data_IF_119344752645
#
_entry.id   IF_119344752645
#
_cell.length_a   1.000
_cell.length_b   1.000
_cell.length_c   1.000
_cell.angle_alpha   90.00
_cell.angle_beta   90.00
_cell.angle_gamma   90.00
#
_symmetry.space_group_name_H-M   'P 1'
#
loop_
_entity.id
_entity.type
_entity.pdbx_description
1 polymer ?
#
# COMPACT_ATOMS: atom_id res chain seq x y z
N UNK A 1 38.80 22.63 59.71
CA UNK A 1 38.69 24.05 59.96
C UNK A 1 37.94 24.92 58.74
N UNK A 2 36.50 25.34 58.64
CA UNK A 2 35.87 25.85 57.64
C UNK A 2 35.88 26.15 56.40
N UNK A 3 34.92 25.42 56.07
CA UNK A 3 33.91 25.83 54.76
C UNK A 3 33.83 27.67 54.28
N UNK A 4 33.38 27.90 53.39
CA UNK A 4 32.44 29.59 52.30
C UNK A 4 32.73 29.65 51.16
N UNK A 5 31.80 28.77 50.35
CA UNK A 5 30.82 29.80 50.21
C UNK A 5 31.04 31.22 49.02
N UNK A 6 30.92 31.61 47.80
CA UNK A 6 30.52 32.83 47.95
C UNK A 6 29.45 32.69 46.61
N UNK A 7 28.07 33.62 46.98
CA UNK A 7 27.21 33.99 46.13
C UNK A 7 27.46 35.22 45.40
N UNK A 8 26.76 35.10 44.35
CA UNK A 8 26.66 36.55 43.80
C UNK A 8 25.48 36.66 42.67
N UNK A 9 25.03 37.55 42.92
CA UNK A 9 23.22 38.01 43.07
C UNK A 9 22.83 38.34 40.79
N UNK A 10 21.77 38.19 40.60
CA UNK A 10 20.66 38.63 39.84
C UNK A 10 21.01 39.69 39.13
N UNK A 11 21.07 39.41 37.36
CA UNK A 11 19.85 40.56 36.89
C UNK A 11 18.97 39.90 35.89
N UNK A 12 17.97 40.19 36.18
CA UNK A 12 16.67 39.79 35.34
C UNK A 12 16.26 40.97 34.13
N UNK A 13 16.60 40.43 32.70
CA UNK A 13 15.62 40.85 31.98
C UNK A 13 14.52 40.00 31.47
N UNK A 14 13.19 41.50 31.76
CA UNK A 14 11.75 41.27 31.19
C UNK A 14 11.70 41.34 30.11
N UNK A 15 10.86 40.71 29.13
CA UNK A 15 10.30 41.25 28.35
C UNK A 15 8.78 40.36 28.00
N UNK A 16 7.76 41.16 28.62
CA UNK A 16 6.42 41.39 28.13
C UNK A 16 5.15 40.37 27.05
N UNK A 17 4.91 39.29 28.63
CA UNK A 17 3.25 38.79 27.70
C UNK A 17 2.55 39.58 27.79
N UNK A 18 2.23 39.74 26.13
CA UNK A 18 0.96 40.12 25.53
C UNK A 18 -0.18 39.58 25.10
N UNK A 19 -0.83 40.22 26.12
CA UNK A 19 -2.06 39.79 26.85
C UNK A 19 -3.62 40.25 25.63
N UNK A 20 -3.76 38.83 24.48
CA UNK A 20 -4.84 39.09 23.31
C UNK A 20 -6.50 39.07 24.18
N UNK A 21 -7.37 39.71 23.84
CA UNK A 21 -8.50 39.90 24.79
C UNK A 21 -9.89 38.94 24.26
N UNK A 22 -9.94 37.81 25.23
CA UNK A 22 -11.28 36.82 24.62
C UNK A 22 -12.48 38.13 24.60
N UNK A 23 -12.72 37.94 22.88
CA UNK A 23 -14.11 38.57 22.79
C UNK A 23 -15.02 37.62 22.75
N UNK A 24 -16.32 38.00 23.50
CA UNK A 24 -17.40 36.73 23.57
C UNK A 24 -18.03 37.77 22.76
N UNK A 25 -18.90 36.70 21.92
CA UNK A 25 -19.78 37.15 20.52
C UNK A 25 -20.92 35.84 20.91
N UNK A 26 -22.34 36.61 20.38
CA UNK A 26 -23.39 36.32 20.93
C UNK A 26 -24.19 36.00 19.92
N UNK A 27 -25.75 35.07 20.61
CA UNK A 27 -26.39 33.91 19.66
C UNK A 27 -27.33 34.85 19.33
N UNK A 28 -27.94 35.40 17.69
CA UNK A 28 -29.15 35.43 17.31
C UNK A 28 -29.10 35.38 16.17
N UNK A 29 -30.51 34.53 15.76
CA UNK A 29 -31.60 34.90 14.67
C UNK A 29 -31.34 34.73 13.15
N UNK A 30 -31.10 33.21 12.25
CA UNK A 30 -32.59 33.27 11.56
C UNK A 30 -33.38 33.79 10.25
N UNK A 31 -33.24 33.74 9.11
CA UNK A 31 -33.96 33.39 8.14
C UNK A 31 -33.47 34.10 6.67
N UNK A 32 -34.54 33.34 6.00
CA UNK A 32 -34.00 33.53 4.45
C UNK A 32 -33.35 32.46 3.52
N UNK A 33 -33.49 31.54 2.84
CA UNK A 33 -33.90 31.28 2.05
C UNK A 33 -34.80 29.86 1.88
N UNK A 34 -36.49 29.88 2.11
CA UNK A 34 -37.13 28.88 1.12
C UNK A 34 -37.55 29.43 0.23
N UNK A 35 -37.70 28.58 -0.95
CA UNK A 35 -38.46 28.97 -2.00
C UNK A 35 -37.88 28.26 -3.47
N UNK A 36 -37.81 26.96 -3.94
CA UNK A 36 -37.50 26.82 -5.54
C UNK A 36 -38.10 25.14 -4.94
N UNK A 37 -39.20 25.21 -5.65
CA UNK A 37 -40.04 23.42 -5.72
C UNK A 37 -39.17 23.23 -7.31
N UNK A 38 -38.92 21.88 -7.36
CA UNK A 38 -39.27 21.11 -8.39
C UNK A 38 -39.38 22.08 -9.84
N UNK A 39 -38.67 21.31 -10.90
CA UNK A 39 -38.84 20.73 -12.00
C UNK A 39 -37.79 19.65 -12.29
N UNK A 40 -38.16 18.62 -12.71
CA UNK A 40 -37.48 17.37 -12.83
C UNK A 40 -37.52 17.19 -14.60
N UNK A 41 -36.35 17.08 -14.73
CA UNK A 41 -36.14 16.99 -16.64
C UNK A 41 -35.92 15.09 -16.37
N UNK A 42 -36.65 14.61 -17.18
CA UNK A 42 -36.98 13.14 -17.63
C UNK A 42 -35.61 12.93 -18.65
N UNK A 43 -34.88 12.16 -17.77
CA UNK A 43 -33.54 11.77 -18.66
C UNK A 43 -33.75 10.30 -18.97
N UNK A 44 -33.80 10.54 -20.44
CA UNK A 44 -34.12 9.08 -21.32
C UNK A 44 -33.49 8.00 -20.90
N UNK A 45 -34.20 6.47 -20.30
CA UNK A 45 -33.58 5.97 -20.62
C UNK A 45 -32.64 5.18 -21.95
N UNK A 46 -31.53 5.59 -22.35
CA UNK A 46 -31.07 4.85 -23.25
C UNK A 46 -30.38 3.59 -22.96
N UNK A 47 -31.21 2.65 -22.95
CA UNK A 47 -31.07 1.37 -23.04
C UNK A 47 -29.93 1.05 -24.17
N UNK A 48 -29.08 0.91 -24.28
CA UNK A 48 -28.00 0.19 -25.08
C UNK A 48 -27.81 -1.27 -24.82
N UNK A 49 -28.94 -1.59 -26.13
CA UNK A 49 -28.94 -3.10 -26.60
C UNK A 49 -27.13 -3.61 -27.04
N UNK A 50 -26.90 -4.52 -26.15
CA UNK A 50 -25.71 -5.45 -26.71
C UNK A 50 -26.25 -6.46 -27.51
N UNK A 51 -25.79 -6.82 -28.51
CA UNK A 51 -26.83 -8.30 -29.52
C UNK A 51 -26.98 -9.39 -29.17
N UNK A 52 -28.03 -9.80 -28.88
CA UNK A 52 -28.45 -11.36 -28.93
C UNK A 52 -28.01 -12.21 -29.79
N UNK A 53 -27.23 -13.15 -29.55
CA UNK A 53 -26.53 -14.16 -30.77
C UNK A 53 -27.69 -15.17 -30.61
N UNK A 54 -28.33 -15.17 -31.87
CA UNK A 54 -29.27 -16.25 -31.81
C UNK A 54 -28.34 -17.48 -32.75
N UNK A 55 -28.19 -18.42 -32.11
CA UNK A 55 -27.32 -19.46 -32.73
C UNK A 55 -28.32 -20.75 -33.67
N UNK A 56 -28.43 -20.80 -34.69
CA UNK A 56 -29.23 -21.90 -35.01
C UNK A 56 -28.45 -23.17 -35.38
N UNK A 57 -28.98 -24.26 -35.08
CA UNK A 57 -28.28 -24.93 -35.02
C UNK A 57 -27.76 -26.05 -36.45
N UNK A 58 -26.57 -26.64 -35.95
CA UNK A 58 -26.11 -28.04 -37.28
C UNK A 58 -24.63 -28.23 -36.31
N UNK A 59 -24.47 -29.65 -36.62
CA UNK A 59 -23.77 -30.49 -35.78
C UNK A 59 -22.26 -31.02 -36.95
N UNK A 60 -21.32 -30.58 -36.65
CA UNK A 60 -20.20 -30.62 -37.21
C UNK A 60 -19.18 -31.35 -35.94
N UNK A 61 -18.73 -33.19 -36.07
CA UNK A 61 -17.93 -33.61 -35.06
C UNK A 61 -16.64 -33.15 -35.82
N UNK A 62 -16.01 -32.63 -34.80
CA UNK A 62 -14.49 -32.06 -34.88
C UNK A 62 -14.03 -32.35 -33.73
N UNK A 63 -13.47 -33.64 -33.70
CA UNK A 63 -12.53 -33.66 -32.29
C UNK A 63 -11.15 -32.93 -32.25
N UNK A 64 -11.37 -31.83 -31.63
CA UNK A 64 -10.39 -30.52 -31.29
C UNK A 64 -10.03 -31.35 -30.03
N UNK A 65 -9.15 -32.16 -29.69
CA UNK A 65 -8.22 -31.69 -28.58
C UNK A 65 -8.72 -30.76 -27.42
N UNK A 66 -9.31 -30.80 -26.43
CA UNK A 66 -9.50 -30.13 -25.53
C UNK A 66 -7.75 -29.80 -24.81
N UNK A 67 -6.78 -29.21 -25.69
CA UNK A 67 -6.17 -28.13 -24.62
C UNK A 67 -6.65 -27.42 -23.33
N UNK A 68 -7.18 -28.07 -22.29
CA UNK A 68 -7.31 -27.17 -21.07
C UNK A 68 -6.16 -26.26 -20.85
N UNK A 69 -6.31 -25.43 -21.14
CA UNK A 69 -5.46 -24.23 -20.81
C UNK A 69 -5.50 -24.12 -19.21
N UNK A 70 -4.90 -25.29 -18.41
CA UNK A 70 -5.40 -24.78 -17.02
C UNK A 70 -3.95 -23.25 -16.57
N UNK A 71 -5.42 -22.41 -16.27
CA UNK A 71 -4.91 -21.11 -16.27
C UNK A 71 -4.43 -21.20 -14.74
N UNK A 72 -2.90 -21.46 -14.21
CA UNK A 72 -2.31 -21.54 -13.22
C UNK A 72 -3.01 -20.40 -12.42
N UNK A 73 -3.01 -20.19 -10.65
CA UNK A 73 -3.34 -19.44 -10.38
C UNK A 73 -1.61 -18.55 -9.82
N UNK A 74 -1.55 -17.79 -10.72
CA UNK A 74 -0.35 -17.00 -10.77
C UNK A 74 -0.06 -16.72 -9.13
N UNK A 75 1.49 -16.13 -8.78
CA UNK A 75 2.09 -15.51 -7.56
C UNK A 75 1.46 -14.18 -7.10
N UNK A 76 0.14 -14.14 -6.48
CA UNK A 76 -0.77 -12.72 -6.38
C UNK A 76 -0.48 -11.83 -6.00
N UNK A 77 0.30 -12.17 -4.50
CA UNK A 77 1.06 -11.12 -4.23
C UNK A 77 2.01 -10.16 -4.60
N UNK A 78 2.97 -11.30 -5.61
CA UNK A 78 4.48 -10.56 -6.08
C UNK A 78 3.69 -9.53 -7.16
N UNK A 79 2.55 -10.22 -7.96
CA UNK A 79 2.09 -9.50 -8.83
C UNK A 79 1.41 -8.34 -8.60
N UNK A 80 0.96 -8.47 -7.14
CA UNK A 80 0.10 -7.14 -7.03
C UNK A 80 0.77 -6.03 -6.43
N UNK A 81 2.05 -6.37 -5.48
CA UNK A 81 2.89 -5.49 -5.39
C UNK A 81 3.93 -4.62 -6.62
N UNK A 82 4.27 -5.57 -7.42
CA UNK A 82 4.91 -4.52 -8.56
C UNK A 82 3.74 -4.16 -9.54
N UNK A 83 2.57 -4.28 -9.82
CA UNK A 83 1.35 -3.70 -10.33
C UNK A 83 1.23 -2.24 -9.53
N UNK A 84 1.32 -2.05 -8.39
CA UNK A 84 1.16 -1.24 -8.02
C UNK A 84 1.88 -0.34 -7.35
N UNK A 85 3.08 -0.46 -7.39
CA UNK A 85 4.21 0.43 -7.84
C UNK A 85 4.43 1.11 -8.91
N UNK A 86 3.94 0.62 -10.11
CA UNK A 86 4.01 1.23 -11.24
C UNK A 86 4.63 0.13 -12.37
N UNK A 87 5.64 -0.89 -11.82
CA UNK A 87 6.44 -2.10 -12.91
C UNK A 87 5.55 -2.32 -13.61
N UNK A 88 5.81 -2.82 -14.45
CA UNK A 88 5.31 -3.70 -16.01
C UNK A 88 5.89 -5.32 -16.21
N UNK A 89 5.25 -6.46 -16.26
CA UNK A 89 5.53 -7.88 -16.66
C UNK A 89 6.47 -8.07 -17.67
N UNK A 90 7.83 -8.04 -17.82
CA UNK A 90 8.85 -8.47 -18.37
C UNK A 90 8.96 -9.68 -19.12
N UNK A 91 8.76 -10.59 -18.80
CA UNK A 91 9.02 -12.10 -18.81
C UNK A 91 7.23 -12.90 -18.32
N UNK A 92 6.76 -13.26 -19.30
CA UNK A 92 5.94 -14.59 -18.67
C UNK A 92 6.53 -16.06 -18.76
N UNK A 93 5.82 -17.01 -18.43
CA UNK A 93 6.00 -18.45 -18.43
C UNK A 93 4.84 -18.92 -19.26
N UNK A 94 5.33 -20.44 -19.42
CA UNK A 94 4.00 -20.82 -20.44
C UNK A 94 2.95 -21.04 -19.89
N UNK A 95 2.23 -20.59 -18.77
CA UNK A 95 1.18 -20.41 -18.40
C UNK A 95 0.78 -18.88 -18.15
N UNK A 96 1.13 -17.98 -18.76
CA UNK A 96 0.83 -16.37 -18.73
C UNK A 96 1.42 -16.00 -17.63
N UNK A 97 2.03 -16.52 -16.01
CA UNK A 97 2.54 -15.98 -15.09
C UNK A 97 3.82 -15.37 -15.57
N UNK A 98 3.93 -13.76 -14.56
CA UNK A 98 4.88 -13.20 -14.83
C UNK A 98 6.33 -14.15 -14.04
N UNK A 99 7.14 -13.98 -14.97
CA UNK A 99 8.58 -14.49 -14.44
C UNK A 99 9.52 -12.84 -13.75
N UNK A 100 9.20 -12.27 -14.07
CA UNK A 100 10.23 -11.15 -13.79
C UNK A 100 9.23 -9.97 -14.15
N UNK A 101 9.93 -8.76 -13.81
CA UNK A 101 8.98 -7.29 -13.94
C UNK A 101 10.57 -6.53 -14.24
N UNK A 102 9.74 -5.43 -14.68
CA UNK A 102 10.50 -4.49 -15.56
C UNK A 102 9.80 -3.06 -14.77
N UNK A 103 10.69 -2.50 -13.68
CA UNK A 103 10.73 -1.33 -12.60
C UNK A 103 11.77 -0.42 -12.80
N UNK A 104 12.25 -0.42 -14.06
CA UNK A 104 13.26 0.87 -14.50
C UNK A 104 12.38 1.85 -14.89
N UNK A 105 11.49 2.48 -14.51
CA UNK A 105 10.55 3.39 -14.52
C UNK A 105 10.19 4.06 -13.01
N UNK A 106 10.78 3.46 -11.71
CA UNK A 106 11.05 3.81 -10.74
C UNK A 106 12.35 3.94 -10.43
N UNK A 107 13.38 3.64 -11.18
CA UNK A 107 15.14 4.52 -11.01
C UNK A 107 14.95 5.26 -11.68
N UNK A 108 14.44 6.09 -12.72
CA UNK A 108 14.55 6.72 -13.67
C UNK A 108 13.87 8.24 -13.25
N UNK A 109 12.66 8.08 -12.19
CA UNK A 109 11.92 9.16 -11.25
C UNK A 109 12.89 10.15 -11.02
N UNK A 110 12.62 11.83 -11.15
CA UNK A 110 13.09 12.29 -10.37
C UNK A 110 12.97 12.55 -8.81
N UNK A 111 13.81 12.68 -7.73
CA UNK A 111 13.62 12.76 -6.01
C UNK A 111 12.89 14.08 -6.38
N UNK A 112 12.72 14.78 -7.12
CA UNK A 112 12.11 16.34 -6.49
C UNK A 112 10.91 16.49 -6.89
N UNK A 113 10.03 15.12 -7.54
CA UNK A 113 8.34 15.02 -7.84
C UNK A 113 8.01 13.73 -6.76
N UNK A 114 6.81 13.76 -6.28
CA UNK A 114 6.26 13.12 -5.92
C UNK A 114 5.55 12.24 -6.95
N UNK A 115 5.40 10.82 -7.17
CA UNK A 115 4.73 10.21 -8.31
C UNK A 115 3.44 9.23 -7.31
N UNK A 116 2.39 9.33 -8.11
CA UNK A 116 1.58 8.24 -7.85
C UNK A 116 0.35 7.91 -9.06
N UNK A 117 0.18 6.56 -9.03
CA UNK A 117 -0.48 6.15 -10.41
C UNK A 117 0.25 6.33 -11.62
N UNK A 118 1.84 6.30 -11.73
CA UNK A 118 2.25 6.60 -12.98
C UNK A 118 2.47 8.52 -13.29
N UNK A 119 1.93 9.08 -12.48
CA UNK A 119 1.76 10.54 -12.75
C UNK A 119 3.11 11.46 -11.94
N UNK A 120 3.58 12.24 -12.50
CA UNK A 120 4.51 12.96 -11.35
C UNK A 120 3.83 14.19 -10.67
N UNK A 121 4.33 14.94 -9.88
CA UNK A 121 3.29 15.63 -9.01
C UNK A 121 4.21 16.83 -8.65
N UNK A 122 4.57 18.01 -8.69
CA UNK A 122 5.40 18.74 -8.30
C UNK A 122 4.89 19.51 -6.70
N UNK A 123 6.23 20.04 -6.16
CA UNK A 123 5.59 20.48 -4.55
C UNK A 123 4.69 21.34 -4.61
N UNK A 124 3.78 21.18 -3.17
CA UNK A 124 2.57 21.77 -3.01
C UNK A 124 1.62 21.34 -3.73
N UNK A 125 1.52 19.86 -4.48
CA UNK A 125 0.37 19.46 -5.65
C UNK A 125 -0.54 18.99 -4.67
N UNK A 126 -1.91 19.29 -5.05
CA UNK A 126 -2.58 18.09 -4.31
C UNK A 126 -3.30 16.89 -5.47
N UNK A 127 -3.30 16.18 -4.51
CA UNK A 127 -4.17 14.86 -5.20
C UNK A 127 -5.44 15.31 -5.75
N UNK A 128 -6.16 15.07 -6.70
CA UNK A 128 -7.94 15.48 -6.51
C UNK A 128 -8.64 14.52 -6.35
N UNK A 129 -8.14 13.18 -6.98
CA UNK A 129 -9.03 11.60 -6.51
C UNK A 129 -7.99 11.56 -5.74
N UNK A 130 -8.23 12.00 -3.80
CA UNK A 130 -6.91 11.00 -3.24
C UNK A 130 -8.38 9.71 -2.86
N UNK A 131 -7.54 8.62 -1.88
CA UNK A 131 -8.39 7.45 -1.72
C UNK A 131 -8.99 7.82 -0.71
N UNK A 132 -9.90 6.84 -0.38
CA UNK A 132 -10.96 7.35 0.81
C UNK A 132 -10.44 7.35 2.06
N UNK A 133 -9.66 6.72 2.71
CA UNK A 133 -8.94 6.55 3.69
C UNK A 133 -7.72 7.68 3.96
N UNK A 134 -7.35 8.36 3.19
CA UNK A 134 -6.30 9.20 2.86
C UNK A 134 -6.26 10.39 2.13
N UNK A 135 -7.42 11.22 2.50
CA UNK A 135 -7.49 12.54 2.51
C UNK A 135 -6.70 14.02 2.37
N UNK A 136 -6.98 14.88 1.91
CA UNK A 136 -5.52 16.31 1.61
C UNK A 136 -4.61 15.55 1.54
N UNK A 137 -4.14 14.70 0.28
CA UNK A 137 -2.73 14.73 -0.07
C UNK A 137 -1.61 15.53 -0.68
N UNK A 138 -1.01 15.97 -0.13
CA UNK A 138 -0.31 17.30 -0.92
C UNK A 138 1.28 16.54 -1.04
N UNK A 139 1.82 16.79 -2.72
CA UNK A 139 3.29 16.37 -2.32
C UNK A 139 4.54 17.37 -1.45
N UNK A 140 5.14 17.90 -0.85
CA UNK A 140 5.86 18.16 0.26
C UNK A 140 7.53 17.41 0.43
N UNK A 141 8.28 18.39 0.37
CA UNK A 141 9.24 18.14 0.89
C UNK A 141 9.33 17.50 2.43
N UNK A 142 10.71 16.56 2.30
CA UNK A 142 10.42 15.86 3.53
C UNK A 142 11.94 17.06 4.74
N UNK A 143 10.75 17.05 5.64
CA UNK A 143 11.89 17.61 6.48
C UNK A 143 13.54 17.84 7.56
N UNK A 144 13.72 16.54 6.89
CA UNK A 144 14.77 15.54 7.04
C UNK A 144 15.79 16.39 5.86
N UNK A 145 17.34 16.48 6.29
CA UNK A 145 18.06 16.83 5.29
C UNK A 145 18.49 15.86 4.00
N UNK A 146 18.63 16.16 3.02
CA UNK A 146 18.72 14.92 2.19
C UNK A 146 17.71 13.51 1.87
N UNK A 147 16.26 14.15 2.61
CA UNK A 147 15.10 13.35 1.80
C UNK A 147 14.34 13.95 0.80
N UNK A 148 13.82 12.67 0.06
CA UNK A 148 13.19 13.39 -1.27
C UNK A 148 12.03 14.02 -0.86
N UNK A 149 10.61 14.11 -1.70
CA UNK A 149 9.98 14.28 -1.91
C UNK A 149 9.15 13.61 -2.01
N UNK A 150 7.33 13.10 -0.87
CA UNK A 150 6.50 12.20 -0.42
C UNK A 150 5.11 13.23 -0.53
N UNK A 151 4.26 12.38 -0.55
CA UNK A 151 3.03 12.34 -0.45
C UNK A 151 2.75 12.91 1.53
N UNK A 152 2.26 13.74 1.65
CA UNK A 152 1.35 13.57 3.15
C UNK A 152 -0.05 13.86 3.11
N UNK A 153 -0.43 12.98 3.70
CA UNK A 153 -2.06 12.83 3.29
C UNK A 153 -2.57 12.45 5.02
N UNK A 154 -3.25 13.30 5.22
CA UNK A 154 -4.17 13.02 6.50
C UNK A 154 -4.83 11.49 6.66
N UNK A 155 -4.51 10.78 7.67
CA UNK A 155 -5.62 9.47 7.75
C UNK A 155 -6.65 9.26 8.75
N UNK A 156 -8.03 9.15 7.54
CA UNK A 156 -8.97 9.35 8.40
C UNK A 156 -9.49 8.33 9.54
N UNK A 157 -9.35 8.32 10.61
CA UNK A 157 -9.63 7.51 11.82
C UNK A 157 -11.31 7.22 11.85
N UNK A 158 -12.04 6.00 11.59
CA UNK A 158 -12.91 5.31 11.54
C UNK A 158 -13.60 5.05 12.87
N UNK A 159 -14.60 5.45 13.31
CA UNK A 159 -15.42 5.40 14.52
C UNK A 159 -15.51 3.80 14.93
N UNK A 160 -15.43 2.70 14.55
CA UNK A 160 -15.22 1.36 14.65
C UNK A 160 -14.14 1.11 15.86
N UNK A 161 -12.86 1.91 15.34
CA UNK A 161 -11.75 1.83 15.99
C UNK A 161 -11.74 1.83 17.55
N UNK A 162 -13.07 2.34 17.88
CA UNK A 162 -13.51 2.48 19.60
C UNK A 162 -14.62 1.75 20.10
N UNK A 163 -15.11 1.05 19.08
CA UNK A 163 -16.06 -0.45 19.17
C UNK A 163 -15.24 -1.69 19.69
N UNK A 164 -16.24 -2.70 20.39
CA UNK A 164 -15.54 -3.87 20.46
C UNK A 164 -15.38 -4.12 19.70
N UNK A 165 -14.13 -5.56 19.37
CA UNK A 165 -14.07 -6.30 17.82
C UNK A 165 -15.65 -6.73 17.42
N UNK A 166 -15.83 -7.09 16.30
CA UNK A 166 -17.12 -8.05 15.77
C UNK A 166 -17.14 -9.46 16.59
N UNK A 167 -18.06 -9.61 17.39
CA UNK A 167 -18.39 -11.06 17.56
C UNK A 167 -17.94 -12.21 16.33
N UNK A 168 -17.48 -13.15 17.02
CA UNK A 168 -17.56 -14.43 16.29
C UNK A 168 -18.38 -14.84 15.05
N UNK A 169 -17.91 -14.70 13.95
CA UNK A 169 -18.75 -14.87 12.51
C UNK A 169 -19.44 -13.74 12.05
N UNK A 170 -18.91 -12.62 12.53
CA UNK A 170 -19.21 -10.89 12.16
C UNK A 170 -18.04 -10.29 11.55
N UNK A 171 -18.10 -9.27 10.45
CA UNK A 171 -17.62 -8.53 9.62
C UNK A 171 -18.27 -7.14 9.56
N UNK A 172 -17.34 -6.43 9.45
CA UNK A 172 -17.26 -4.85 9.43
C UNK A 172 -17.50 -5.04 7.35
N UNK A 173 -18.48 -4.41 7.08
CA UNK A 173 -18.50 -4.34 5.35
C UNK A 173 -18.57 -2.95 5.24
N UNK A 174 -17.43 -3.02 3.87
CA UNK A 174 -17.16 -1.55 3.42
C UNK A 174 -17.71 -1.68 2.01
N UNK A 175 -18.49 -0.09 1.80
CA UNK A 175 -18.76 0.38 0.53
C UNK A 175 -17.55 0.46 -0.75
N UNK A 176 -18.15 0.67 -1.86
CA UNK A 176 -17.24 1.78 -3.01
C UNK A 176 -16.68 2.66 -2.17
N UNK A 177 -15.51 3.52 -2.67
CA UNK A 177 -15.31 4.92 -2.25
C UNK A 177 -15.50 5.52 -0.34
N UNK A 178 -15.94 4.28 0.69
CA UNK A 178 -16.23 4.74 1.72
C UNK A 178 -14.52 4.05 2.55
N UNK A 179 -14.31 4.95 3.21
CA UNK A 179 -13.14 4.16 4.16
C UNK A 179 -13.18 3.65 5.33
N UNK A 180 -14.84 4.21 6.05
CA UNK A 180 -14.85 3.07 7.01
C UNK A 180 -16.23 2.14 7.11
N UNK A 181 -16.26 1.32 7.78
CA UNK A 181 -17.16 0.10 7.75
C UNK A 181 -18.65 1.12 7.75
N UNK A 182 -19.49 0.56 7.18
CA UNK A 182 -21.34 1.54 6.71
C UNK A 182 -21.31 0.66 7.63
N UNK A 183 -21.50 -0.33 7.95
CA UNK A 183 -22.20 -1.83 8.76
C UNK A 183 -21.70 -2.91 9.04
N UNK A 184 -21.72 -3.81 10.00
CA UNK A 184 -21.65 -5.10 10.48
C UNK A 184 -22.60 -6.00 9.67
N UNK A 185 -21.84 -7.43 9.33
CA UNK A 185 -22.86 -8.57 9.22
C UNK A 185 -22.26 -9.94 9.88
N UNK A 186 -23.41 -11.33 9.90
CA UNK A 186 -22.76 -12.08 10.93
C UNK A 186 -23.81 -13.29 9.87
N UNK A 187 -22.81 -14.17 9.73
CA UNK A 187 -22.94 -15.65 9.17
C UNK A 187 -22.15 -16.37 8.44
N UNK A 188 -22.59 -17.07 7.28
CA UNK A 188 -21.57 -17.33 6.37
C UNK A 188 -21.88 -16.47 4.99
N UNK A 189 -20.68 -16.71 4.71
CA UNK A 189 -20.70 -15.67 3.99
C UNK A 189 -19.30 -16.59 2.15
N UNK A 190 -20.85 -16.44 0.87
CA UNK A 190 -20.34 -17.03 0.10
C UNK A 190 -19.83 -16.14 -1.12
N UNK A 191 -19.07 -16.36 -1.91
CA UNK A 191 -18.22 -15.36 -2.84
C UNK A 191 -19.40 -14.97 -3.78
N UNK A 192 -20.16 -13.27 -3.81
CA UNK A 192 -18.65 -12.51 -4.54
C UNK A 192 -18.86 -11.47 -3.11
N UNK A 193 -18.89 -11.39 -2.03
CA UNK A 193 -18.53 -10.40 -0.76
C UNK A 193 -17.03 -9.36 -0.83
N UNK A 194 -15.82 -10.31 -1.21
CA UNK A 194 -14.90 -10.20 -1.21
C UNK A 194 -14.61 -8.62 -2.47
N UNK A 195 -13.41 -7.86 -2.15
CA UNK A 195 -13.11 -7.13 -3.27
C UNK A 195 -11.35 -6.84 -3.16
N UNK A 196 -10.78 -6.89 -3.80
CA UNK A 196 -9.13 -6.42 -3.87
C UNK A 196 -9.47 -4.77 -3.14
N UNK A 197 -7.96 -5.02 -2.52
CA UNK A 197 -7.73 -3.29 -1.85
C UNK A 197 -6.17 -2.90 -2.46
N UNK A 198 -6.11 -1.77 -2.63
CA UNK A 198 -4.84 -1.35 -3.18
C UNK A 198 -4.22 -0.81 -1.72
N UNK A 199 -2.62 -1.07 -1.59
CA UNK A 199 -2.24 -0.88 -0.73
C UNK A 199 -1.21 0.93 -0.23
N UNK A 200 -1.58 1.44 -1.66
CA UNK A 200 -1.62 2.59 -1.96
C UNK A 200 0.33 2.85 -1.23
N UNK A 201 0.93 2.36 -1.90
CA UNK A 201 2.75 2.01 -1.71
C UNK A 201 2.84 3.25 -2.11
N UNK A 202 3.13 3.98 -3.15
CA UNK A 202 3.61 5.25 -3.61
C UNK A 202 2.87 6.63 -2.93
N UNK A 203 1.76 6.20 -1.85
CA UNK A 203 0.70 7.43 -1.29
C UNK A 203 1.76 7.30 0.14
N UNK A 204 2.04 6.20 1.40
CA UNK A 204 2.34 5.80 2.32
C UNK A 204 3.60 5.37 2.60
N UNK A 205 4.74 4.76 1.40
CA UNK A 205 5.59 4.06 1.65
C UNK A 205 6.17 4.51 0.58
N UNK A 206 6.38 5.75 -0.53
CA UNK A 206 7.46 6.14 -1.40
C UNK A 206 8.98 6.31 -0.93
N UNK A 207 9.19 6.50 0.21
CA UNK A 207 10.38 6.75 0.83
C UNK A 207 11.42 5.28 0.88
N UNK A 208 10.12 4.40 1.24
CA UNK A 208 10.88 3.04 1.43
C UNK A 208 11.53 2.18 0.32
N UNK A 209 10.33 2.48 -0.46
CA UNK A 209 10.38 1.72 -2.03
C UNK A 209 11.92 2.91 -2.66
N UNK A 210 11.70 3.92 -2.58
CA UNK A 210 12.85 4.97 -2.69
C UNK A 210 13.94 4.18 -2.12
N UNK A 211 14.50 3.88 -1.08
CA UNK A 211 15.41 3.85 -0.25
C UNK A 211 16.09 2.24 -0.29
N UNK A 212 14.82 1.42 -1.39
CA UNK A 212 15.72 0.07 -2.24
C UNK A 212 14.87 -0.74 -0.86
N UNK A 213 14.30 -0.58 0.13
CA UNK A 213 13.69 -1.31 1.24
C UNK A 213 12.12 -2.38 0.40
N UNK A 214 12.12 -3.56 0.80
CA UNK A 214 11.71 -4.40 0.18
C UNK A 214 9.93 -4.84 1.43
N UNK A 215 9.23 -4.79 1.19
CA UNK A 215 8.00 -4.99 1.27
C UNK A 215 7.95 -7.14 2.49
N UNK A 216 7.56 -6.61 3.95
CA UNK A 216 7.42 -7.80 4.31
C UNK A 216 5.63 -7.84 4.41
N UNK A 217 5.26 -9.28 3.83
CA UNK A 217 4.04 -9.83 3.98
C UNK A 217 3.95 -10.33 5.38
N UNK A 218 2.53 -10.73 5.64
CA UNK A 218 1.74 -11.66 6.69
C UNK A 218 1.35 -12.67 5.65
N UNK A 219 2.12 -13.91 5.95
CA UNK A 219 2.05 -14.96 5.10
C UNK A 219 1.62 -14.98 3.56
N UNK A 220 0.79 -15.26 2.55
CA UNK A 220 1.07 -15.59 1.01
C UNK A 220 -0.21 -14.96 0.79
N UNK A 221 -1.01 -14.73 1.25
CA UNK A 221 -2.69 -14.57 1.35
C UNK A 221 -3.11 -13.20 0.68
N UNK A 222 -1.90 -12.59 -0.11
CA UNK A 222 -2.89 -11.16 -1.04
C UNK A 222 -2.82 -10.40 0.09
N UNK A 223 -2.17 -10.11 0.93
CA UNK A 223 -2.58 -8.91 1.61
C UNK A 223 -1.74 -7.81 1.50
N UNK A 224 -2.00 -6.35 1.92
CA UNK A 224 -0.81 -5.49 2.10
C UNK A 224 0.20 -5.80 2.96
N UNK A 225 1.16 -4.89 3.03
CA UNK A 225 2.92 -6.03 3.90
C UNK A 225 2.47 -5.18 4.99
N UNK A 226 2.63 -6.16 6.27
CA UNK A 226 3.22 -5.11 7.82
C UNK A 226 4.35 -4.55 7.90
N UNK A 227 4.99 -5.05 7.49
CA UNK A 227 6.26 -4.23 7.77
C UNK A 227 7.00 -4.20 6.41
N UNK A 228 8.17 -3.67 6.28
CA UNK A 228 9.37 -3.38 5.49
C UNK A 228 10.71 -3.72 6.03
N UNK A 229 11.37 -4.39 5.24
CA UNK A 229 12.76 -4.78 5.39
C UNK A 229 13.61 -3.73 3.94
N UNK A 230 14.67 -2.93 5.26
CA UNK A 230 15.75 -1.95 4.58
C UNK A 230 16.90 -2.72 4.01
N UNK A 231 17.71 -2.52 3.28
CA UNK A 231 19.15 -3.05 3.01
C UNK A 231 19.93 -2.58 4.03
N UNK A 232 21.12 -3.03 5.01
CA UNK A 232 21.94 -3.16 6.06
C UNK A 232 22.97 -3.79 5.84
N UNK A 233 23.90 -3.19 6.59
CA UNK A 233 25.37 -4.03 6.57
C UNK A 233 25.07 -5.40 6.84
N UNK A 234 24.47 -5.68 7.97
CA UNK A 234 24.36 -6.77 8.52
C UNK A 234 23.80 -8.47 7.47
N UNK A 235 23.04 -7.66 6.49
CA UNK A 235 22.98 -8.57 5.18
C UNK A 235 23.62 -9.04 4.76
N UNK A 236 23.11 -10.62 4.06
CA UNK A 236 23.95 -11.33 3.34
C UNK A 236 23.17 -12.20 2.54
N UNK A 237 23.46 -13.25 1.47
CA UNK A 237 23.32 -13.66 0.81
C UNK A 237 22.95 -14.76 1.23
N UNK A 238 21.74 -16.02 1.59
CA UNK A 238 22.61 -17.40 2.44
C UNK A 238 21.59 -18.21 0.50
N UNK A 239 22.75 -18.71 -0.29
CA UNK A 239 22.46 -19.67 -1.56
C UNK A 239 22.23 -20.39 -1.15
N UNK A 240 20.46 -21.05 -1.78
CA UNK A 240 20.11 -22.55 -1.99
C UNK A 240 21.66 -23.71 -3.03
N UNK A 241 22.23 -24.23 -2.47
CA UNK A 241 23.13 -24.92 -2.80
C UNK A 241 22.63 -26.15 -4.01
N UNK A 242 21.39 -26.20 -3.68
CA UNK A 242 20.67 -27.51 -4.64
C UNK A 242 19.52 -26.75 -5.64
N UNK A 243 19.55 -26.04 -6.48
CA UNK A 243 19.04 -26.06 -7.64
C UNK A 243 19.41 -25.91 -8.80
N UNK A 244 19.48 -26.54 -10.05
CA UNK A 244 19.58 -26.47 -11.33
C UNK A 244 18.46 -26.58 -11.99
N UNK A 245 17.57 -24.98 -11.79
CA UNK A 245 16.59 -24.72 -12.97
C UNK A 245 16.73 -23.70 -14.17
N UNK A 246 16.29 -23.80 -14.84
CA UNK A 246 16.85 -22.60 -15.76
C UNK A 246 16.86 -21.69 -15.47
N UNK A 247 18.30 -21.23 -15.39
CA UNK A 247 19.40 -20.27 -15.27
C UNK A 247 18.20 -18.84 -16.49
N UNK A 248 17.38 -18.02 -15.99
CA UNK A 248 16.90 -16.78 -16.74
C UNK A 248 17.68 -15.60 -16.83
N UNK A 249 19.08 -16.05 -16.13
CA UNK A 249 20.36 -15.01 -15.88
C UNK A 249 19.66 -13.62 -15.10
N UNK A 250 18.29 -13.75 -14.77
CA UNK A 250 17.65 -12.78 -14.10
C UNK A 250 17.66 -12.48 -12.37
N UNK A 251 17.96 -11.33 -11.51
CA UNK A 251 18.29 -11.47 -10.36
C UNK A 251 17.43 -10.50 -9.74
N UNK A 252 17.55 -10.94 -8.31
CA UNK A 252 16.97 -9.47 -7.67
C UNK A 252 18.15 -8.94 -6.91
N UNK A 253 17.93 -7.40 -6.72
CA UNK A 253 18.80 -6.50 -5.89
C UNK A 253 18.16 -6.60 -4.60
N UNK A 254 18.84 -6.41 -3.67
CA UNK A 254 18.94 -5.85 -2.41
C UNK A 254 19.94 -4.84 -2.05
N UNK A 255 19.94 -3.40 -1.97
CA UNK A 255 21.06 -2.35 -1.75
C UNK A 255 22.28 -3.05 -2.78
N UNK A 256 23.53 -3.10 -1.98
CA UNK A 256 24.19 -3.74 -3.10
C UNK A 256 24.21 -5.36 -3.23
N UNK A 257 23.59 -6.15 -2.62
CA UNK A 257 23.02 -7.58 -2.31
C UNK A 257 22.45 -8.10 -4.11
N UNK A 258 23.12 -8.86 -4.68
CA UNK A 258 22.72 -9.56 -5.57
C UNK A 258 22.32 -10.86 -5.46
N UNK A 259 20.82 -11.15 -5.67
CA UNK A 259 20.40 -12.70 -5.22
C UNK A 259 19.80 -13.23 -6.50
N UNK A 260 20.25 -14.15 -6.96
CA UNK A 260 19.83 -15.30 -7.57
C UNK A 260 18.00 -15.74 -7.65
N UNK A 261 17.39 -16.11 -8.47
CA UNK A 261 16.08 -16.63 -8.47
C UNK A 261 16.43 -18.08 -7.27
N UNK A 262 15.91 -17.78 -6.34
CA UNK A 262 15.63 -18.79 -5.42
C UNK A 262 16.91 -18.46 -4.32
N UNK A 263 17.69 -18.05 -4.08
CA UNK A 263 17.99 -17.18 -3.17
C UNK A 263 17.70 -16.73 -2.48
N UNK A 264 17.77 -16.32 -0.89
CA UNK A 264 17.59 -16.30 0.33
C UNK A 264 18.35 -14.91 0.97
N UNK A 265 17.78 -14.03 1.47
CA UNK A 265 18.32 -13.32 2.72
C UNK A 265 18.51 -13.67 3.97
N UNK A 266 19.57 -13.55 4.59
CA UNK A 266 19.80 -14.08 6.34
C UNK A 266 18.56 -13.89 6.70
N UNK A 267 18.40 -14.09 7.98
CA UNK A 267 16.80 -14.10 8.55
C UNK A 267 17.54 -13.15 9.64
N UNK A 268 17.08 -11.67 9.92
CA UNK A 268 17.29 -10.77 10.84
C UNK A 268 16.13 -10.92 12.19
N UNK A 269 16.72 -11.25 13.12
CA UNK A 269 15.65 -10.74 14.07
C UNK A 269 16.14 -9.64 14.38
N UNK A 270 15.58 -8.83 13.98
CA UNK A 270 15.33 -7.48 14.19
C UNK A 270 14.91 -7.22 15.97
N UNK A 271 15.89 -6.74 16.39
CA UNK A 271 15.91 -6.12 18.15
C UNK A 271 16.10 -7.24 19.44
N UNK A 272 16.69 -8.30 19.21
CA UNK A 272 17.22 -9.32 19.91
C UNK A 272 15.71 -9.46 20.88
N UNK A 273 14.25 -9.68 20.68
CA UNK A 273 13.83 -10.11 21.48
C UNK A 273 12.99 -11.90 20.99
N UNK A 274 13.70 -12.62 21.31
CA UNK A 274 13.02 -13.80 21.54
C UNK A 274 11.77 -13.71 22.01
N UNK A 275 10.91 -13.98 21.07
CA UNK A 275 9.59 -13.71 20.55
C UNK A 275 8.93 -13.11 19.30
N UNK A 276 9.95 -12.37 18.31
CA UNK A 276 9.47 -12.18 16.97
C UNK A 276 9.12 -13.82 16.40
N UNK A 277 8.63 -13.45 15.04
CA UNK A 277 8.14 -14.51 14.78
C UNK A 277 9.26 -14.40 13.36
N UNK A 278 10.00 -15.04 12.43
CA UNK A 278 10.71 -15.73 11.41
C UNK A 278 10.20 -14.98 10.13
N UNK A 279 10.97 -13.84 9.75
CA UNK A 279 11.07 -13.07 8.38
C UNK A 279 11.53 -13.87 7.54
N UNK A 280 11.42 -14.70 6.15
CA UNK A 280 11.91 -14.74 5.19
C UNK A 280 11.79 -14.33 4.08
N UNK A 281 13.18 -13.55 3.77
CA UNK A 281 12.97 -12.85 2.19
C UNK A 281 13.31 -13.83 1.24
N UNK A 282 13.03 -14.03 0.15
CA UNK A 282 13.34 -14.78 -0.97
C UNK A 282 13.36 -14.04 -2.51
N UNK A 283 14.07 -14.30 -3.22
CA UNK A 283 14.37 -13.98 -4.78
C UNK A 283 13.71 -14.97 -5.48
N UNK A 284 12.23 -14.89 -5.20
CA UNK A 284 11.33 -15.47 -6.45
C UNK A 284 11.33 -14.91 -7.65
N UNK A 285 10.77 -13.77 -7.97
CA UNK A 285 10.59 -12.98 -8.95
C UNK A 285 11.07 -11.61 -9.05
N UNK A 286 12.26 -11.51 -10.11
CA UNK A 286 12.85 -10.49 -9.73
C UNK A 286 12.15 -9.13 -10.26
N UNK A 287 12.57 -8.08 -9.66
CA UNK A 287 13.56 -7.26 -9.55
C UNK A 287 14.03 -7.20 -8.16
N UNK A 288 13.51 -7.37 -6.75
CA UNK A 288 13.53 -7.45 -5.96
C UNK A 288 12.99 -8.80 -5.15
N UNK A 289 13.68 -8.96 -4.27
CA UNK A 289 13.08 -10.41 -2.82
C UNK A 289 11.97 -9.72 -2.20
N UNK A 290 10.99 -10.54 -1.60
CA UNK A 290 10.15 -10.17 -0.87
C UNK A 290 10.09 -10.70 0.17
N UNK A 291 9.64 -10.30 0.98
CA UNK A 291 9.77 -10.89 2.31
C UNK A 291 7.97 -11.53 2.87
N UNK A 292 7.99 -12.42 3.41
CA UNK A 292 6.80 -13.18 4.39
C UNK A 292 7.61 -13.82 5.47
N UNK A 293 6.97 -13.06 6.88
CA UNK A 293 6.53 -13.31 8.01
C UNK A 293 5.56 -14.61 8.05
N UNK A 294 6.14 -15.60 8.63
CA UNK A 294 4.80 -16.54 9.08
C UNK A 294 4.40 -16.53 10.34
N UNK A 295 3.10 -17.08 10.51
CA UNK A 295 2.32 -17.33 11.37
C UNK A 295 3.38 -18.23 12.27
N UNK A 296 3.48 -18.01 13.69
CA UNK A 296 4.11 -19.23 14.36
C UNK A 296 3.55 -20.55 14.42
N UNK A 297 4.04 -21.95 13.80
CA UNK A 297 3.16 -23.41 14.28
C UNK A 297 3.28 -23.51 15.70
N UNK A 298 2.01 -23.33 16.16
CA UNK A 298 1.58 -23.25 17.49
C UNK A 298 1.57 -25.04 17.94
#
# INVERSE_FOLDING_TARGET
GFTSHHTTHHMMANVAWSQIPVVAMERRERSHWKHMRLSTPAVSKQQQSRPECATMNTPILLTLGFLTVVAGTCHEYERNYYEEIGCRAETLDETGCPTSYDCSSLSDRNPDKCYYQGKAYDEGSKLNDSPPCLVQCRCVASPVPGTRMKFLCIRVECPGLFRPPPLPNCYNVYEHGKCCSVRQICGSFTEPVCRKISCKFELIYANRIKDGCVPVFYGEKGCCPIDWRCPGNSDSVVTQVSKSGPDSGKTCRFGELTLHVGDKLNTVTEGGIEGRAERECTCRIPPHPLCVEKPRQQ
#
